data_IF_631205413391
#
_entry.id   IF_631205413391
#
_cell.length_a   1.000
_cell.length_b   1.000
_cell.length_c   1.000
_cell.angle_alpha   90.00
_cell.angle_beta   90.00
_cell.angle_gamma   90.00
#
_symmetry.space_group_name_H-M   'P 1'
#
loop_
_entity.id
_entity.type
_entity.pdbx_description
1 polymer ?
#
# COMPACT_ATOMS: atom_id res chain seq x y z
N UNK A 1 -16.46 -22.02 -31.91
CA UNK A 1 -15.87 -22.81 -30.98
C UNK A 1 -15.52 -21.42 -30.27
N UNK A 2 -16.20 -20.73 -29.51
CA UNK A 2 -16.20 -19.25 -28.37
C UNK A 2 -15.83 -19.82 -27.43
N UNK A 3 -14.42 -19.49 -26.78
CA UNK A 3 -13.68 -19.21 -25.38
C UNK A 3 -12.70 -17.92 -25.14
N UNK A 4 -13.21 -16.62 -25.53
CA UNK A 4 -12.83 -15.78 -24.70
C UNK A 4 -12.81 -15.71 -23.33
N UNK A 5 -11.94 -16.69 -22.43
CA UNK A 5 -11.89 -16.74 -21.45
C UNK A 5 -11.16 -15.38 -20.85
N UNK A 6 -11.61 -13.84 -21.09
CA UNK A 6 -11.18 -12.97 -20.37
C UNK A 6 -10.93 -12.90 -18.62
N UNK A 7 -9.59 -13.51 -18.48
CA UNK A 7 -9.01 -13.56 -17.40
C UNK A 7 -9.74 -12.43 -16.44
N UNK A 8 -10.44 -11.98 -15.80
CA UNK A 8 -11.07 -10.70 -15.46
C UNK A 8 -10.24 -11.04 -13.92
N UNK A 9 -9.00 -10.20 -13.79
CA UNK A 9 -8.39 -9.89 -12.87
C UNK A 9 -9.15 -9.36 -12.31
N UNK A 10 -9.19 -9.64 -10.93
CA UNK A 10 -9.92 -9.59 -9.78
C UNK A 10 -9.53 -7.96 -9.60
N UNK A 11 -10.60 -6.81 -9.98
CA UNK A 11 -10.03 -5.52 -9.48
C UNK A 11 -10.54 -5.20 -8.09
N UNK A 12 -9.50 -4.44 -7.87
CA UNK A 12 -9.70 -4.07 -5.79
C UNK A 12 -10.47 -3.38 -6.30
N UNK A 13 -11.14 -3.30 -5.13
CA UNK A 13 -12.96 -2.85 -4.44
C UNK A 13 -12.42 -0.91 -5.40
N UNK A 14 -10.88 -0.76 -4.77
CA UNK A 14 -11.09 0.58 -4.79
C UNK A 14 -11.00 1.22 -6.35
N UNK A 15 -10.53 0.64 -7.00
CA UNK A 15 -10.61 0.30 -8.43
C UNK A 15 -12.26 0.68 -9.31
N UNK A 16 -12.40 0.02 -8.45
CA UNK A 16 -14.14 -0.18 -9.03
C UNK A 16 -15.01 0.43 -8.48
N UNK A 17 -14.99 1.06 -7.07
CA UNK A 17 -15.84 2.38 -6.17
C UNK A 17 -14.91 3.77 -7.53
N UNK A 18 -13.72 3.68 -7.67
CA UNK A 18 -13.39 4.93 -8.16
C UNK A 18 -14.28 4.84 -9.94
N UNK A 19 -14.24 3.97 -10.38
CA UNK A 19 -15.38 3.76 -11.52
C UNK A 19 -16.53 4.37 -11.67
N UNK A 20 -16.96 3.65 -10.62
CA UNK A 20 -18.44 4.26 -10.13
C UNK A 20 -18.40 5.67 -9.91
N UNK A 21 -17.52 6.20 -9.28
CA UNK A 21 -17.60 7.67 -9.03
C UNK A 21 -17.09 8.31 -10.60
N UNK A 22 -16.64 7.36 -10.87
CA UNK A 22 -16.48 8.46 -12.64
C UNK A 22 -17.83 8.51 -13.07
N UNK A 23 -18.00 7.48 -13.77
CA UNK A 23 -19.52 7.04 -14.29
C UNK A 23 -20.69 8.03 -13.68
N UNK A 24 -20.55 8.25 -12.50
CA UNK A 24 -21.83 9.28 -11.97
C UNK A 24 -21.43 10.37 -11.91
N UNK A 25 -20.21 10.97 -12.40
CA UNK A 25 -20.03 11.88 -12.58
C UNK A 25 -19.80 12.35 -14.01
N UNK A 26 -19.46 11.18 -15.17
CA UNK A 26 -19.62 11.58 -16.10
C UNK A 26 -20.50 10.65 -17.17
N UNK A 27 -21.50 10.70 -16.96
CA UNK A 27 -22.27 9.11 -17.94
C UNK A 27 -22.08 8.75 -19.13
N UNK A 28 -21.15 10.44 -19.96
CA UNK A 28 -21.52 10.05 -21.31
C UNK A 28 -19.50 8.93 -21.70
N UNK A 29 -19.11 8.80 -20.60
CA UNK A 29 -17.85 7.46 -20.78
C UNK A 29 -18.64 5.98 -20.63
N UNK A 30 -20.05 6.15 -20.38
CA UNK A 30 -20.78 4.38 -20.98
C UNK A 30 -21.20 4.38 -22.09
N UNK A 31 -20.83 3.30 -22.66
CA UNK A 31 -22.27 2.82 -24.25
C UNK A 31 -23.20 3.63 -23.75
N UNK A 32 -24.41 4.55 -25.34
CA UNK A 32 -25.47 5.47 -24.91
C UNK A 32 -26.27 4.07 -24.03
N UNK A 33 -26.77 3.09 -24.02
CA UNK A 33 -28.01 2.57 -23.76
C UNK A 33 -27.36 2.30 -22.18
N UNK A 34 -26.33 2.52 -20.79
CA UNK A 34 -26.29 2.23 -20.03
C UNK A 34 -25.88 3.93 -19.85
N UNK A 35 -25.28 4.89 -20.59
CA UNK A 35 -25.57 6.32 -19.53
C UNK A 35 -26.89 6.69 -19.50
N UNK A 36 -27.86 6.67 -19.78
CA UNK A 36 -29.44 7.28 -19.73
C UNK A 36 -30.00 6.37 -18.62
N UNK A 37 -28.65 5.70 -18.16
CA UNK A 37 -29.73 4.95 -16.85
C UNK A 37 -29.26 5.28 -15.34
N UNK A 38 -28.12 6.62 -15.38
CA UNK A 38 -27.38 6.79 -14.57
C UNK A 38 -28.03 8.25 -14.49
N UNK A 39 -28.99 8.66 -13.50
CA UNK A 39 -29.64 10.00 -13.20
C UNK A 39 -28.17 10.64 -12.33
N UNK A 40 -27.50 11.37 -13.28
CA UNK A 40 -26.09 12.34 -12.49
C UNK A 40 -27.18 13.31 -11.75
N UNK A 41 -28.33 13.43 -11.91
CA UNK A 41 -28.69 14.93 -11.49
C UNK A 41 -28.90 14.59 -9.76
N UNK A 42 -29.45 13.34 -9.66
CA UNK A 42 -29.73 12.74 -7.84
C UNK A 42 -28.64 12.69 -7.17
N UNK A 43 -27.25 12.44 -7.94
CA UNK A 43 -26.01 12.08 -7.09
C UNK A 43 -25.46 13.17 -6.40
N UNK A 44 -25.03 12.80 -5.43
CA UNK A 44 -24.78 13.86 -4.35
C UNK A 44 -22.95 14.54 -5.21
N UNK A 45 -23.13 14.85 -6.07
CA UNK A 45 -21.77 15.21 -7.00
C UNK A 45 -20.69 16.14 -6.25
N UNK A 46 -20.93 17.04 -4.92
CA UNK A 46 -19.94 17.16 -4.40
C UNK A 46 -19.23 16.13 -3.38
N UNK A 47 -19.89 15.61 -2.98
CA UNK A 47 -19.75 14.11 -2.11
C UNK A 47 -18.53 13.30 -3.11
N UNK A 48 -19.08 12.66 -4.08
CA UNK A 48 -18.60 12.17 -5.41
C UNK A 48 -17.04 12.54 -5.40
N UNK A 49 -16.76 13.93 -6.15
CA UNK A 49 -15.75 14.65 -5.92
C UNK A 49 -14.98 14.20 -4.90
N UNK A 50 -15.37 14.78 -3.66
CA UNK A 50 -14.62 14.63 -2.28
C UNK A 50 -13.94 13.23 -2.28
N UNK A 51 -14.62 12.34 -2.32
CA UNK A 51 -14.07 11.00 -2.54
C UNK A 51 -12.99 10.44 -3.44
N UNK A 52 -13.23 10.59 -4.76
CA UNK A 52 -12.81 10.49 -5.57
C UNK A 52 -11.00 11.30 -5.34
N UNK A 53 -11.44 12.22 -4.74
CA UNK A 53 -10.08 12.72 -4.31
C UNK A 53 -9.26 11.81 -3.23
N UNK A 54 -9.87 11.65 -2.00
CA UNK A 54 -9.46 10.91 -1.34
C UNK A 54 -9.19 9.24 -1.97
N UNK A 55 -9.86 8.98 -2.61
CA UNK A 55 -9.34 7.48 -3.15
C UNK A 55 -8.09 7.58 -3.66
N UNK A 56 -7.98 8.95 -4.97
CA UNK A 56 -6.90 9.11 -5.93
C UNK A 56 -5.70 8.95 -4.48
N UNK A 57 -5.41 9.71 -3.54
CA UNK A 57 -4.77 9.91 -2.62
C UNK A 57 -4.15 8.24 -1.77
N UNK A 58 -5.15 7.78 -1.22
CA UNK A 58 -5.22 6.58 -1.00
C UNK A 58 -4.72 5.72 -1.83
N UNK A 59 -5.45 5.46 -3.45
CA UNK A 59 -4.40 4.71 -4.18
C UNK A 59 -3.11 4.66 -4.60
N UNK A 60 -2.68 6.52 -4.52
CA UNK A 60 -1.61 6.22 -4.71
C UNK A 60 -0.39 6.16 -3.45
N UNK A 61 -0.54 5.82 -2.13
CA UNK A 61 0.19 5.48 -1.04
C UNK A 61 0.32 4.36 -1.20
N UNK A 62 -1.32 3.30 -1.62
CA UNK A 62 -1.10 2.14 -1.42
C UNK A 62 -0.32 1.56 -2.73
N UNK A 63 -0.54 2.22 -3.81
CA UNK A 63 0.58 1.53 -5.08
C UNK A 63 2.00 2.24 -4.82
N UNK A 64 1.96 2.94 -4.09
CA UNK A 64 3.69 2.96 -3.82
C UNK A 64 4.51 2.14 -2.53
N UNK A 65 3.47 1.55 -1.79
CA UNK A 65 4.07 0.47 -0.78
C UNK A 65 4.42 -1.28 -1.48
N UNK A 66 3.33 -1.28 -2.59
CA UNK A 66 3.84 -2.21 -3.25
C UNK A 66 4.75 -2.21 -3.91
N UNK A 67 5.44 -1.44 -4.61
CA UNK A 67 6.68 -1.35 -5.25
C UNK A 67 7.67 -1.64 -4.17
N UNK A 68 7.85 -1.61 -3.05
CA UNK A 68 9.28 -1.86 -2.28
C UNK A 68 9.58 -3.40 -2.32
N UNK A 69 8.75 -4.49 -2.51
CA UNK A 69 9.26 -5.84 -2.70
C UNK A 69 10.89 -5.87 -3.84
N UNK A 70 9.98 -4.68 -4.80
CA UNK A 70 10.82 -4.68 -6.11
C UNK A 70 11.95 -3.90 -5.78
N UNK A 71 11.83 -2.78 -5.36
CA UNK A 71 13.17 -2.38 -4.83
C UNK A 71 14.06 -2.92 -3.89
N UNK A 72 13.87 -3.70 -3.10
CA UNK A 72 14.40 -4.65 -1.88
C UNK A 72 14.91 -5.50 -2.95
N UNK A 73 14.74 -6.30 -4.01
CA UNK A 73 14.99 -7.38 -5.20
C UNK A 73 15.99 -6.65 -5.79
N UNK A 74 16.28 -5.90 -6.61
CA UNK A 74 16.49 -5.14 -7.93
C UNK A 74 17.52 -3.82 -7.70
N UNK A 75 17.10 -2.81 -7.22
CA UNK A 75 17.61 -1.43 -6.90
C UNK A 75 18.81 -1.01 -5.72
N UNK A 76 19.46 -1.65 -6.16
CA UNK A 76 20.99 -1.33 -5.78
C UNK A 76 21.95 -0.59 -6.93
N UNK A 77 22.94 0.13 -6.74
CA UNK A 77 23.42 0.86 -7.34
C UNK A 77 24.90 0.16 -7.69
N UNK A 78 24.76 0.38 -9.77
CA UNK A 78 25.86 -0.41 -10.19
C UNK A 78 26.82 0.08 -10.09
N UNK A 79 27.36 1.33 -9.81
CA UNK A 79 28.65 2.59 -9.56
C UNK A 79 28.38 2.39 -8.02
N UNK A 80 30.12 2.80 -7.92
CA UNK A 80 30.31 2.96 -6.89
C UNK A 80 30.13 3.81 -5.63
N UNK A 81 29.31 4.67 -6.32
CA UNK A 81 28.74 5.93 -5.50
C UNK A 81 28.04 5.44 -4.23
N UNK A 82 27.30 4.64 -4.11
CA UNK A 82 26.79 4.83 -3.23
C UNK A 82 26.45 3.16 -2.60
N UNK A 83 27.16 2.62 -1.49
CA UNK A 83 27.07 1.32 -1.08
C UNK A 83 25.60 0.86 -1.02
N UNK A 84 25.77 -0.71 -1.17
CA UNK A 84 24.42 -1.35 -1.33
C UNK A 84 23.87 -1.79 -0.23
N UNK A 85 24.59 -1.86 1.16
CA UNK A 85 24.25 -1.72 2.57
C UNK A 85 23.25 -0.34 2.78
N UNK A 86 23.72 0.88 2.29
CA UNK A 86 23.54 2.19 2.70
C UNK A 86 21.81 2.30 1.25
N UNK A 87 22.53 2.00 0.29
CA UNK A 87 20.95 1.46 -0.53
C UNK A 87 19.81 1.15 -0.23
N UNK A 88 19.97 -0.11 0.54
CA UNK A 88 19.06 -0.82 1.53
C UNK A 88 18.39 -0.28 2.79
N UNK A 89 19.15 0.33 3.52
CA UNK A 89 19.01 1.05 4.25
C UNK A 89 18.08 2.23 3.89
N UNK A 90 17.89 2.92 3.03
CA UNK A 90 17.38 4.09 2.37
C UNK A 90 16.05 3.29 1.55
N UNK A 91 16.09 2.28 1.44
CA UNK A 91 14.78 1.64 1.00
C UNK A 91 14.04 1.02 2.17
N UNK A 92 14.18 0.68 2.77
CA UNK A 92 13.79 0.42 4.30
C UNK A 92 12.93 2.01 5.15
N UNK A 93 14.03 3.11 5.39
CA UNK A 93 13.28 3.98 5.94
C UNK A 93 12.36 4.28 4.98
N UNK A 94 12.32 4.59 3.77
CA UNK A 94 11.30 4.83 2.60
C UNK A 94 9.97 4.27 2.41
N UNK A 95 10.39 2.76 2.84
CA UNK A 95 9.11 1.95 3.13
C UNK A 95 8.73 2.06 4.33
N UNK A 96 8.77 2.14 5.75
CA UNK A 96 8.50 2.56 6.56
C UNK A 96 7.70 3.69 7.06
N UNK A 97 8.02 4.91 6.17
CA UNK A 97 7.29 5.85 5.77
C UNK A 97 6.26 6.30 5.22
N UNK A 98 6.45 5.25 3.85
CA UNK A 98 5.00 5.31 3.12
C UNK A 98 4.07 4.59 3.59
N UNK A 99 4.77 3.23 4.24
CA UNK A 99 3.54 2.72 4.93
C UNK A 99 2.68 3.39 5.99
N UNK A 100 3.31 4.03 6.95
CA UNK A 100 2.96 5.03 7.96
C UNK A 100 1.96 6.13 6.69
N UNK A 101 2.72 6.76 6.09
CA UNK A 101 1.60 7.38 4.85
C UNK A 101 0.40 6.79 4.70
N UNK A 102 0.54 5.70 4.41
CA UNK A 102 -1.04 4.64 3.90
C UNK A 102 -1.71 4.22 4.86
N UNK A 103 -1.54 4.18 6.18
CA UNK A 103 -2.01 4.27 7.22
C UNK A 103 -2.76 5.36 7.55
N UNK A 104 -2.09 6.64 7.67
CA UNK A 104 -2.46 7.89 7.91
C UNK A 104 -3.86 8.20 6.90
N UNK A 105 -3.67 7.85 5.38
CA UNK A 105 -4.62 8.04 4.57
C UNK A 105 -6.19 6.90 5.39
N UNK A 106 -5.79 5.79 5.23
CA UNK A 106 -6.54 5.15 5.47
C UNK A 106 -8.07 5.87 6.95
N UNK A 107 -6.92 5.89 8.24
CA UNK A 107 -7.66 6.68 9.34
C UNK A 107 -8.20 7.99 9.01
N UNK A 108 -7.60 9.04 8.24
CA UNK A 108 -7.97 10.14 7.49
C UNK A 108 -9.41 9.80 6.63
N UNK A 109 -9.51 8.77 5.73
CA UNK A 109 -10.74 8.40 5.40
C UNK A 109 -12.12 7.83 5.48
N UNK A 110 -11.42 7.48 7.42
CA UNK A 110 -12.84 6.75 7.93
C UNK A 110 -13.51 7.92 8.94
N UNK A 111 -12.30 8.78 8.60
CA UNK A 111 -12.88 10.44 9.75
C UNK A 111 -14.23 10.91 8.78
N UNK A 112 -13.75 11.10 7.69
CA UNK A 112 -14.81 11.66 6.45
C UNK A 112 -15.95 11.20 6.34
N UNK A 113 -15.31 8.79 6.23
CA UNK A 113 -17.22 8.48 5.75
C UNK A 113 -17.52 8.65 6.91
N UNK A 114 -17.11 8.73 8.26
CA UNK A 114 -18.01 8.37 9.18
C UNK A 114 -18.56 9.64 9.84
N UNK A 115 -18.45 10.52 9.59
CA UNK A 115 -18.90 11.84 9.64
C UNK A 115 -20.42 11.92 8.35
N UNK A 116 -20.14 11.64 6.87
CA UNK A 116 -20.96 11.79 6.14
C UNK A 116 -21.94 10.87 5.96
N UNK A 117 -21.45 9.37 6.19
CA UNK A 117 -22.83 8.60 6.35
C UNK A 117 -23.69 8.43 7.77
N UNK A 118 -22.88 9.62 8.84
CA UNK A 118 -24.17 9.39 9.87
C UNK A 118 -25.08 10.50 9.42
N UNK A 119 -24.90 11.12 8.45
CA UNK A 119 -25.67 12.40 7.82
C UNK A 119 -27.00 11.57 7.36
N UNK A 120 -26.61 10.39 6.93
CA UNK A 120 -28.39 9.58 6.09
C UNK A 120 -28.80 7.89 6.86
N UNK A 121 -27.93 7.78 7.79
CA UNK A 121 -27.56 6.50 8.92
C UNK A 121 -28.90 6.95 9.97
N UNK A 122 -29.73 5.88 10.04
CA UNK A 122 -30.73 6.16 11.32
C UNK A 122 -30.15 5.07 12.48
N UNK A 123 -29.20 4.72 12.06
CA UNK A 123 -28.19 3.85 13.33
C UNK A 123 -27.17 4.49 13.77
N UNK A 124 -27.05 6.19 14.10
CA UNK A 124 -25.54 6.81 13.82
C UNK A 124 -24.47 6.30 15.11
N UNK A 125 -25.25 5.33 16.01
CA UNK A 125 -23.75 5.24 16.98
C UNK A 125 -23.51 3.88 16.78
N UNK A 126 -24.14 2.95 16.17
CA UNK A 126 -23.43 1.58 15.19
C UNK A 126 -22.37 2.26 14.27
N UNK A 127 -23.15 3.08 13.38
CA UNK A 127 -21.73 3.55 12.67
C UNK A 127 -20.72 4.43 13.39
N UNK A 128 -20.58 4.76 14.80
CA UNK A 128 -19.08 5.20 15.40
C UNK A 128 -18.47 4.41 16.09
N UNK A 129 -18.83 2.93 16.21
CA UNK A 129 -18.72 1.86 16.96
C UNK A 129 -17.57 1.46 15.75
N UNK A 130 -18.27 1.22 14.37
CA UNK A 130 -17.73 0.37 13.20
C UNK A 130 -16.64 1.06 12.64
N UNK A 131 -16.59 2.66 13.16
CA UNK A 131 -15.69 3.28 12.29
C UNK A 131 -14.39 3.42 13.47
N UNK A 132 -14.84 3.32 14.57
CA UNK A 132 -13.98 3.41 15.81
C UNK A 132 -12.87 2.12 15.59
N UNK A 133 -13.87 0.65 16.30
CA UNK A 133 -13.19 -0.23 15.26
C UNK A 133 -11.89 -0.53 14.60
N UNK A 134 -12.40 0.31 13.59
CA UNK A 134 -11.90 0.19 12.21
C UNK A 134 -10.59 0.78 12.14
N UNK A 135 -10.61 2.50 12.64
CA UNK A 135 -9.66 2.88 13.21
C UNK A 135 -8.76 2.00 14.21
N UNK A 136 -9.32 1.53 15.37
CA UNK A 136 -8.15 0.71 16.18
C UNK A 136 -7.77 -0.71 15.34
N UNK A 137 -8.21 -1.26 14.26
CA UNK A 137 -7.71 -2.69 13.79
C UNK A 137 -6.96 -2.39 12.35
N UNK A 138 -6.81 -0.57 11.70
CA UNK A 138 -6.33 0.19 11.25
C UNK A 138 -4.46 -0.18 11.76
N UNK A 139 -4.41 0.29 13.00
CA UNK A 139 -3.72 0.38 14.36
C UNK A 139 -2.67 -1.07 14.06
N UNK A 140 -3.41 -1.99 14.79
CA UNK A 140 -2.78 -3.11 15.06
C UNK A 140 -2.76 -3.34 13.28
N UNK A 141 -3.17 -3.83 12.61
CA UNK A 141 -2.70 -3.92 11.40
C UNK A 141 -1.26 -3.33 11.21
N UNK A 142 -1.36 -2.15 10.69
CA UNK A 142 0.13 -1.22 10.70
C UNK A 142 0.96 -1.53 11.82
N UNK A 143 0.51 -1.90 13.07
CA UNK A 143 1.48 -2.19 13.92
C UNK A 143 2.59 -2.45 13.90
N UNK A 144 2.57 -3.86 13.38
CA UNK A 144 3.42 -4.73 13.64
C UNK A 144 5.04 -3.91 12.08
N UNK A 145 4.39 -3.23 11.34
CA UNK A 145 5.32 -2.24 10.65
C UNK A 145 6.04 -1.60 11.09
N UNK A 146 5.09 -0.39 12.51
CA UNK A 146 5.32 0.54 13.08
C UNK A 146 6.26 0.43 14.04
N UNK A 147 6.33 -1.15 14.47
CA UNK A 147 6.84 -1.59 15.51
C UNK A 147 8.52 -1.34 15.06
N UNK A 148 8.99 -1.47 13.63
CA UNK A 148 10.17 -1.24 12.85
C UNK A 148 10.31 0.65 12.82
N UNK A 149 9.38 1.16 12.90
CA UNK A 149 9.85 2.62 12.93
C UNK A 149 10.07 3.38 14.57
N UNK A 150 9.42 2.84 15.19
CA UNK A 150 9.25 3.19 16.67
C UNK A 150 9.06 4.45 17.18
N UNK A 151 8.26 5.35 17.28
CA UNK A 151 7.85 6.36 17.87
C UNK A 151 8.85 7.17 18.45
N UNK A 152 9.62 8.52 17.01
CA UNK A 152 10.08 9.69 17.46
C UNK A 152 11.09 9.39 18.11
N UNK A 153 12.20 8.63 18.72
CA UNK A 153 12.96 8.42 19.96
C UNK A 153 14.08 8.80 19.58
N UNK A 154 13.75 10.66 19.82
CA UNK A 154 14.84 10.82 19.62
C UNK A 154 15.94 11.46 18.70
N UNK A 155 16.30 12.43 18.22
CA UNK A 155 17.08 13.13 17.15
C UNK A 155 18.33 12.31 17.94
N UNK A 156 19.00 11.15 16.76
CA UNK A 156 20.20 10.03 16.84
C UNK A 156 19.92 9.08 16.60
N UNK A 157 19.20 8.20 16.63
CA UNK A 157 19.53 6.92 16.99
C UNK A 157 18.09 6.67 15.39
N UNK A 158 18.70 6.32 14.31
CA UNK A 158 17.63 5.79 13.35
C UNK A 158 17.38 4.25 13.53
N UNK A 159 16.37 3.89 13.06
CA UNK A 159 16.26 2.30 13.14
C UNK A 159 17.19 2.36 12.51
N UNK A 160 17.36 0.88 12.36
CA UNK A 160 18.56 -0.09 12.36
C UNK A 160 18.37 -1.39 12.28
N UNK A 161 18.39 -1.99 10.82
CA UNK A 161 18.21 -3.77 10.78
C UNK A 161 19.46 -4.04 11.60
N UNK A 162 19.31 -5.46 12.26
CA UNK A 162 20.33 -5.84 13.00
C UNK A 162 21.35 -6.55 11.98
N UNK A 163 20.90 -7.05 11.28
CA UNK A 163 22.41 -7.70 9.66
C UNK A 163 22.96 -6.56 9.10
N UNK A 164 21.83 -5.47 9.07
CA UNK A 164 22.50 -4.16 8.38
C UNK A 164 23.54 -3.43 8.87
N UNK A 165 23.24 -3.37 10.25
CA UNK A 165 23.93 -3.13 11.25
C UNK A 165 25.86 -4.03 10.98
N UNK A 166 25.41 -5.11 11.26
CA UNK A 166 26.46 -6.16 11.14
C UNK A 166 27.29 -5.80 9.76
N UNK A 167 26.19 -6.45 8.87
CA UNK A 167 27.16 -5.70 7.76
C UNK A 167 27.72 -4.36 7.31
N UNK A 168 27.20 -3.36 7.98
CA UNK A 168 27.88 -2.16 8.32
C UNK A 168 29.13 -1.76 8.98
N UNK A 169 28.94 -2.47 10.36
CA UNK A 169 30.36 -2.84 10.44
C UNK A 169 31.27 -3.43 9.99
N UNK A 170 31.02 -4.83 9.71
CA UNK A 170 31.93 -5.62 8.71
C UNK A 170 33.02 -5.28 7.60
N UNK A 171 31.66 -4.13 6.57
CA UNK A 171 32.41 -3.17 5.84
C UNK A 171 33.35 -1.96 6.57
N UNK A 172 32.89 -1.14 7.55
CA UNK A 172 33.68 -0.31 8.55
C UNK A 172 35.37 -1.14 9.22
N UNK A 173 34.84 -2.21 9.34
CA UNK A 173 36.53 -3.49 9.56
C UNK A 173 37.15 -3.16 8.21
N UNK A 174 36.85 -3.95 7.13
CA UNK A 174 37.12 -3.65 5.85
C UNK A 174 37.86 -2.13 5.03
N UNK A 175 37.68 -0.86 5.72
CA UNK A 175 37.94 0.20 5.56
C UNK A 175 39.43 0.64 6.34
N UNK A 176 39.38 -0.01 7.57
CA UNK A 176 40.29 0.03 8.49
C UNK A 176 41.17 -0.42 8.41
N UNK A 177 40.96 -1.82 8.08
CA UNK A 177 41.80 -3.10 7.37
C UNK A 177 43.02 -2.25 5.59
N UNK A 178 42.26 -1.68 5.32
CA UNK A 178 42.75 -0.88 3.96
C UNK A 178 44.24 -0.55 4.25
N UNK A 179 44.91 0.02 2.95
CA UNK A 179 46.40 -0.12 2.89
C UNK A 179 47.05 0.96 3.80
N UNK A 180 46.22 2.24 4.27
CA UNK A 180 46.64 3.04 5.11
C UNK A 180 46.82 2.48 6.81
N UNK A 181 46.33 1.25 7.38
CA UNK A 181 46.78 0.81 8.17
C UNK A 181 47.58 -0.33 8.43
N UNK A 182 48.19 -0.75 7.03
CA UNK A 182 49.26 -1.81 7.04
C UNK A 182 50.11 -2.11 8.11
N UNK A 183 51.40 -0.82 8.25
CA UNK A 183 52.59 -0.60 8.88
C UNK A 183 51.73 -1.10 10.64
N UNK A 184 50.23 -1.03 10.59
CA UNK A 184 49.98 -1.76 12.18
C UNK A 184 49.88 -2.61 12.13
N UNK A 185 49.46 -4.22 10.79
CA UNK A 185 48.62 -4.86 11.04
C UNK A 185 49.63 -5.97 10.48
N UNK A 186 49.23 -7.37 11.29
CA UNK A 186 49.92 -8.75 11.22
C UNK A 186 49.65 -9.17 9.94
N UNK A 187 50.89 -8.88 8.68
CA UNK A 187 50.72 -8.98 7.75
C UNK A 187 50.19 -10.65 7.14
N UNK A 188 50.68 -11.30 8.04
CA UNK A 188 50.29 -13.04 7.79
C UNK A 188 48.58 -12.80 8.21
N UNK A 189 47.93 -12.26 8.89
CA UNK A 189 46.59 -12.54 9.62
C UNK A 189 46.04 -11.56 8.79
N UNK A 190 46.52 -10.98 8.37
CA UNK A 190 45.42 -9.62 6.66
C UNK A 190 44.69 -10.14 6.19
N UNK A 191 45.17 -11.56 5.71
CA UNK A 191 44.27 -12.00 4.36
C UNK A 191 42.63 -13.06 5.13
N UNK A 192 43.53 -13.47 6.30
CA UNK A 192 41.65 -14.18 7.04
C UNK A 192 41.18 -12.98 7.41
N UNK A 193 41.70 -11.60 7.68
CA UNK A 193 40.67 -10.62 8.09
C UNK A 193 40.17 -10.15 7.08
N UNK A 194 40.79 -10.06 6.16
CA UNK A 194 39.69 -9.27 4.94
C UNK A 194 38.88 -10.25 4.50
N UNK A 195 39.60 -11.62 4.19
CA UNK A 195 38.20 -12.95 3.77
C UNK A 195 36.60 -13.11 4.86
N UNK A 196 37.50 -13.16 6.33
CA UNK A 196 36.52 -13.02 7.22
C UNK A 196 35.37 -11.86 7.38
N UNK A 197 35.45 -10.66 7.02
CA UNK A 197 34.63 -9.68 7.08
C UNK A 197 34.14 -9.08 5.54
N UNK A 198 34.52 -9.63 4.47
CA UNK A 198 34.10 -9.66 3.31
C UNK A 198 33.04 -11.07 3.09
N UNK A 199 33.13 -11.55 3.48
CA UNK A 199 31.73 -13.23 4.01
C UNK A 199 31.09 -12.70 4.79
N UNK A 200 31.50 -12.05 5.97
CA UNK A 200 30.39 -11.12 6.92
C UNK A 200 29.70 -10.02 6.30
N UNK A 201 30.14 -9.46 5.38
CA UNK A 201 29.15 -8.33 4.83
C UNK A 201 28.32 -8.83 3.93
N UNK A 202 28.70 -9.73 3.19
CA UNK A 202 27.54 -10.20 2.09
C UNK A 202 26.74 -11.20 3.03
N UNK A 203 27.31 -12.23 3.98
CA UNK A 203 26.17 -12.84 4.13
C UNK A 203 25.07 -12.15 4.86
N UNK A 204 25.42 -10.93 6.16
CA UNK A 204 24.57 -10.15 6.67
C UNK A 204 23.50 -9.27 5.49
N UNK A 205 24.28 -8.83 4.80
CA UNK A 205 23.61 -7.97 3.73
C UNK A 205 22.51 -9.07 2.84
N UNK A 206 22.67 -9.94 2.71
CA UNK A 206 21.76 -11.01 1.91
C UNK A 206 20.87 -11.52 2.90
N UNK A 207 21.03 -11.59 4.33
CA UNK A 207 20.38 -11.68 5.34
C UNK A 207 19.04 -10.62 5.75
N UNK A 208 19.37 -9.61 5.67
CA UNK A 208 19.08 -8.08 5.77
C UNK A 208 17.89 -8.06 4.32
N UNK A 209 18.10 -8.07 3.25
CA UNK A 209 17.70 -8.26 1.68
C UNK A 209 16.27 -8.84 1.77
N UNK A 210 16.81 -10.55 2.09
CA UNK A 210 15.28 -11.68 2.23
C UNK A 210 14.56 -11.50 3.27
N UNK A 211 15.03 -10.49 4.60
CA UNK A 211 13.90 -10.31 5.40
C UNK A 211 12.74 -9.19 5.01
N UNK A 212 13.45 -8.57 4.99
CA UNK A 212 13.17 -7.02 4.01
C UNK A 212 11.99 -7.53 2.61
N UNK A 213 12.24 -7.80 1.87
CA UNK A 213 11.64 -8.75 0.73
C UNK A 213 10.54 -9.90 1.10
N UNK A 214 10.60 -10.18 2.16
CA UNK A 214 9.50 -11.11 2.84
C UNK A 214 8.58 -10.44 3.83
N UNK A 215 9.02 -9.52 4.23
CA UNK A 215 8.38 -8.36 4.96
C UNK A 215 7.53 -7.65 4.26
N UNK A 216 8.20 -7.17 3.10
CA UNK A 216 7.00 -6.38 2.10
C UNK A 216 6.05 -7.30 2.12
N UNK A 217 6.29 -8.45 1.21
CA UNK A 217 5.19 -9.33 0.59
C UNK A 217 4.08 -9.44 1.46
N UNK A 218 4.61 -9.95 2.86
CA UNK A 218 3.62 -10.38 3.96
C UNK A 218 2.65 -8.79 4.34
N UNK A 219 3.07 -7.81 4.42
CA UNK A 219 2.66 -6.48 4.25
C UNK A 219 1.83 -5.85 3.48
N UNK A 220 2.44 -6.42 1.84
CA UNK A 220 1.14 -6.37 1.20
C UNK A 220 0.05 -6.84 0.71
N UNK A 221 0.11 -8.37 1.29
CA UNK A 221 -1.21 -8.85 1.54
C UNK A 221 -2.05 -8.70 2.37
N UNK A 222 -1.09 -8.37 3.58
CA UNK A 222 -1.85 -8.17 5.12
C UNK A 222 -2.72 -6.45 4.55
N UNK A 223 -1.92 -5.78 4.25
CA UNK A 223 -2.55 -4.41 4.22
C UNK A 223 -3.54 -4.27 3.09
N UNK A 224 -2.92 -4.44 1.76
CA UNK A 224 -4.04 -5.00 0.52
C UNK A 224 -5.77 -5.43 1.09
N UNK A 225 -5.29 -6.99 1.93
CA UNK A 225 -6.52 -7.89 2.52
C UNK A 225 -7.56 -6.37 3.22
N UNK A 226 -6.73 -5.71 4.23
CA UNK A 226 -7.33 -5.31 4.90
C UNK A 226 -8.14 -4.09 4.20
N UNK A 227 -7.71 -2.98 3.11
CA UNK A 227 -8.13 -2.04 2.66
C UNK A 227 -9.07 -2.77 1.66
N UNK A 228 -9.30 -3.61 1.26
CA UNK A 228 -10.59 -4.34 0.32
C UNK A 228 -11.50 -4.47 1.46
N UNK A 229 -11.34 -5.11 2.47
CA UNK A 229 -11.99 -5.89 3.84
C UNK A 229 -12.60 -4.43 4.05
N UNK A 230 -12.18 -3.03 4.31
CA UNK A 230 -12.99 -1.92 4.45
C UNK A 230 -13.64 -1.40 3.65
N UNK A 231 -13.33 -1.00 2.31
CA UNK A 231 -13.66 -0.67 1.13
C UNK A 231 -15.48 -1.35 0.99
N UNK A 232 -15.24 -2.79 0.76
CA UNK A 232 -16.82 -3.59 0.91
C UNK A 232 -17.66 -3.01 2.25
N UNK A 233 -16.88 -3.16 3.39
CA UNK A 233 -18.37 -3.02 4.56
C UNK A 233 -18.29 -0.91 4.36
N UNK A 234 -17.75 -0.16 3.91
CA UNK A 234 -18.25 0.61 3.57
C UNK A 234 -18.76 0.94 2.00
N UNK A 235 -19.04 0.29 1.37
CA UNK A 235 -19.22 0.76 -0.18
C UNK A 235 -20.50 1.36 0.01
N UNK A 236 -21.55 -0.18 0.83
CA UNK A 236 -22.77 0.66 0.93
C UNK A 236 -23.93 1.95 1.15
N UNK A 237 -23.26 1.76 2.84
CA UNK A 237 -23.38 3.00 3.20
C UNK A 237 -23.33 4.19 2.60
N UNK A 238 -21.81 4.18 1.76
CA UNK A 238 -20.78 5.98 1.09
C UNK A 238 -22.06 5.75 -0.03
N UNK A 239 -22.55 4.62 -0.27
CA UNK A 239 -23.19 4.51 -1.84
C UNK A 239 -24.78 5.74 -1.63
N UNK A 240 -25.71 5.33 -0.30
CA UNK A 240 -26.38 5.83 0.00
C UNK A 240 -26.88 6.99 0.31
N UNK A 241 -24.92 7.42 0.71
CA UNK A 241 -25.00 8.36 1.10
C UNK A 241 -24.89 9.69 0.07
N UNK A 242 -23.91 8.90 -0.87
CA UNK A 242 -23.78 9.72 -2.24
C UNK A 242 -24.66 9.88 -3.31
N UNK A 243 -25.98 9.04 -2.78
CA UNK A 243 -27.52 8.37 -3.78
C UNK A 243 -27.08 7.59 -4.99
N UNK A 244 -25.64 6.86 -5.23
CA UNK A 244 -25.74 6.29 -6.28
C UNK A 244 -25.63 4.83 -6.47
N UNK A 245 -25.42 3.97 -7.25
CA UNK A 245 -25.81 2.44 -7.15
C UNK A 245 -24.34 1.80 -7.66
N UNK A 246 -24.17 0.92 -7.89
CA UNK A 246 -22.63 0.28 -8.70
C UNK A 246 -22.93 0.33 -10.30
N UNK A 247 -22.05 0.76 -10.83
CA UNK A 247 -22.81 0.61 -12.24
C UNK A 247 -22.80 -0.42 -12.93
N UNK A 248 -22.09 -1.75 -12.28
CA UNK A 248 -22.26 -2.77 -12.98
C UNK A 248 -23.94 -3.37 -12.51
N UNK A 249 -24.17 -3.04 -11.70
CA UNK A 249 -25.76 -3.76 -11.53
C UNK A 249 -26.54 -3.14 -12.05
N UNK A 250 -26.58 -1.49 -12.58
CA UNK A 250 -27.28 -0.83 -13.36
C UNK A 250 -27.19 -1.28 -14.65
N UNK A 251 -26.50 -2.05 -15.26
CA UNK A 251 -25.91 -2.63 -16.71
C UNK A 251 -26.61 -3.64 -16.49
N UNK A 252 -26.00 -4.85 -15.35
CA UNK A 252 -26.61 -5.96 -15.31
C UNK A 252 -28.07 -6.06 -15.43
N UNK A 253 -29.15 -5.06 -14.49
CA UNK A 253 -30.31 -4.62 -14.67
C UNK A 253 -31.38 -5.04 -15.53
N UNK A 254 -30.31 -3.67 -16.63
CA UNK A 254 -30.62 -3.42 -17.62
C UNK A 254 -30.65 -5.17 -18.63
N UNK A 255 -30.04 -5.49 -18.90
CA UNK A 255 -29.55 -6.76 -19.86
C UNK A 255 -30.31 -7.69 -19.81
N UNK A 256 -30.78 -8.13 -18.17
CA UNK A 256 -31.79 -8.96 -17.50
C UNK A 256 -33.40 -8.58 -18.64
N UNK A 257 -33.63 -7.13 -18.29
CA UNK A 257 -34.63 -6.71 -18.63
C UNK A 257 -34.64 -6.91 -20.11
N UNK A 258 -33.83 -6.45 -20.70
CA UNK A 258 -33.87 -7.02 -22.22
C UNK A 258 -33.39 -8.50 -22.90
N UNK A 259 -33.28 -9.20 -21.63
CA UNK A 259 -33.64 -10.83 -22.07
C UNK A 259 -34.76 -11.34 -21.80
N UNK A 260 -35.09 -10.69 -20.92
CA UNK A 260 -36.82 -11.45 -20.66
C UNK A 260 -37.89 -10.61 -21.59
N UNK A 261 -37.72 -9.40 -22.20
CA UNK A 261 -38.72 -8.96 -23.16
C UNK A 261 -38.40 -9.69 -24.09
N UNK A 262 -37.20 -10.18 -25.15
CA UNK A 262 -37.21 -11.04 -25.96
C UNK A 262 -37.53 -12.56 -25.66
N UNK A 263 -38.19 -12.93 -24.81
CA UNK A 263 -38.68 -14.09 -24.43
C UNK A 263 -40.57 -14.21 -24.62
N UNK A 264 -41.07 -12.95 -24.99
CA UNK A 264 -42.13 -12.95 -24.82
C UNK A 264 -42.75 -12.51 -26.11
#
# INVERSE_FOLDING_TARGET
MNQTETTQANRHILDEMMTDFYFHQDPRFLKIEYSQLIDASKANQVGIKKYMQSFFNLRYAWQKTLKYKKYFEYFYPQTGQIDKIEALNHHIHAYLEDMETFKNKIEVLFGKMKNDIKKVASNKKDIDEFFKAGIEKTREVFGQVSKHRGEHRHRGMRFFDPDLLKAENANGFLEIIAPQFDAMLNQEYKPQLIEKYTKEREESFEMAKRRWIEMAKRNDEQTTGYLDAILKGSRSPLYQFLNIKPVQEIINSAEKQKADDTKT
#
